data_IF_568997780066
#
_entry.id   IF_568997780066
#
_cell.length_a   1.000
_cell.length_b   1.000
_cell.length_c   1.000
_cell.angle_alpha   90.00
_cell.angle_beta   90.00
_cell.angle_gamma   90.00
#
_symmetry.space_group_name_H-M   'P 1'
#
loop_
_entity.id
_entity.type
_entity.pdbx_description
1 polymer ?
#
# COMPACT_ATOMS: atom_id res chain seq x y z
N UNK A 1 6.62 -5.96 -9.05
CA UNK A 1 7.19 -4.46 -10.24
C UNK A 1 6.22 -3.90 -9.48
N UNK A 2 5.21 -3.46 -9.60
CA UNK A 2 4.14 -2.75 -9.24
C UNK A 2 4.62 -1.94 -7.83
N UNK A 3 4.74 -2.42 -7.17
CA UNK A 3 4.80 -1.66 -5.55
C UNK A 3 6.54 -1.12 -5.84
N UNK A 4 7.20 -2.14 -6.49
CA UNK A 4 8.59 -1.68 -6.60
C UNK A 4 8.43 0.11 -7.52
N UNK A 5 7.72 0.40 -8.26
CA UNK A 5 7.93 1.38 -8.85
C UNK A 5 6.91 2.65 -7.91
N UNK A 6 5.82 2.31 -6.81
CA UNK A 6 4.80 2.87 -6.24
C UNK A 6 5.58 3.73 -5.52
N UNK A 7 7.23 2.62 -4.50
CA UNK A 7 7.93 3.39 -4.04
C UNK A 7 8.78 4.78 -4.10
N UNK A 8 9.54 4.61 -4.92
CA UNK A 8 10.07 6.10 -5.28
C UNK A 8 9.11 7.25 -5.76
N UNK A 9 8.22 7.14 -6.19
CA UNK A 9 7.20 7.89 -6.58
C UNK A 9 6.28 8.55 -5.08
N UNK A 10 5.95 7.60 -4.21
CA UNK A 10 6.11 7.98 -2.76
C UNK A 10 6.61 9.07 -2.07
N UNK A 11 7.88 8.31 -2.44
CA UNK A 11 9.11 9.09 -1.63
C UNK A 11 9.26 10.63 -2.64
N UNK A 12 9.24 10.40 -3.90
CA UNK A 12 9.17 11.64 -5.11
C UNK A 12 8.02 12.58 -4.34
N UNK A 13 7.09 11.89 -4.32
CA UNK A 13 5.82 12.94 -3.62
C UNK A 13 6.07 13.38 -2.44
N UNK A 14 6.25 13.18 -1.58
CA UNK A 14 6.71 13.47 -0.33
C UNK A 14 7.41 14.44 -0.45
N UNK A 15 8.61 14.61 -1.03
CA UNK A 15 9.62 16.16 -1.24
C UNK A 15 9.14 16.80 -1.83
N UNK A 16 8.31 16.60 -3.24
CA UNK A 16 7.81 17.71 -3.38
C UNK A 16 6.63 18.75 -2.41
N UNK A 17 5.58 17.32 -2.02
CA UNK A 17 5.21 18.10 -0.82
C UNK A 17 5.93 19.36 0.60
N UNK A 18 6.91 18.55 0.96
CA UNK A 18 7.94 19.03 1.28
C UNK A 18 8.48 20.24 1.40
N UNK A 19 8.66 20.51 -0.16
CA UNK A 19 9.13 21.78 -0.85
C UNK A 19 8.04 22.36 -1.01
N UNK A 20 7.05 22.35 -1.30
CA UNK A 20 5.94 23.22 -1.71
C UNK A 20 5.21 23.77 0.20
N UNK A 21 5.74 23.26 1.38
CA UNK A 21 5.58 23.70 2.67
C UNK A 21 6.87 24.05 3.13
N UNK A 22 7.91 24.54 2.15
CA UNK A 22 8.80 24.85 3.07
C UNK A 22 9.76 24.45 3.76
N UNK A 23 9.73 22.94 4.36
CA UNK A 23 9.88 22.09 5.10
C UNK A 23 10.87 21.95 4.29
N UNK A 24 12.45 22.08 5.38
CA UNK A 24 13.71 21.43 5.22
C UNK A 24 14.26 19.71 5.17
N UNK A 25 14.75 19.55 3.88
CA UNK A 25 15.60 18.14 3.95
C UNK A 25 16.79 17.72 4.94
N UNK A 26 16.35 17.92 6.20
CA UNK A 26 17.63 17.67 7.53
C UNK A 26 17.63 16.25 7.17
N UNK A 27 18.57 15.62 7.83
CA UNK A 27 18.97 14.54 8.77
C UNK A 27 17.43 14.31 9.39
N UNK A 28 16.92 15.03 10.02
CA UNK A 28 15.97 14.53 10.72
C UNK A 28 14.39 14.20 10.15
N UNK A 29 14.65 15.37 9.13
CA UNK A 29 13.69 14.85 8.25
C UNK A 29 13.82 13.50 7.62
N UNK A 30 14.83 13.11 6.96
CA UNK A 30 14.82 12.48 6.27
C UNK A 30 14.92 10.93 6.91
N UNK A 31 15.13 10.97 8.41
CA UNK A 31 14.95 9.47 9.22
C UNK A 31 13.43 9.54 9.44
N UNK A 32 12.71 10.33 9.04
CA UNK A 32 11.08 10.38 8.87
C UNK A 32 10.79 9.62 7.56
N UNK A 33 11.12 9.92 6.54
CA UNK A 33 11.46 9.20 5.37
C UNK A 33 11.63 7.80 5.19
N UNK A 34 12.19 7.47 5.80
CA UNK A 34 13.02 6.29 5.73
C UNK A 34 12.42 4.96 6.64
N UNK A 35 11.59 5.74 7.81
CA UNK A 35 10.62 5.07 8.97
C UNK A 35 9.21 5.13 8.02
N UNK A 36 8.86 5.93 7.18
CA UNK A 36 7.43 5.80 6.73
C UNK A 36 7.60 4.98 4.90
N UNK A 37 8.66 4.78 4.82
CA UNK A 37 8.92 3.68 3.54
C UNK A 37 8.77 2.24 4.47
N UNK A 38 8.81 1.44 5.32
CA UNK A 38 7.99 0.34 6.39
C UNK A 38 6.51 0.18 5.72
N UNK A 39 5.96 1.41 6.23
CA UNK A 39 4.45 1.53 5.65
C UNK A 39 4.00 1.51 4.56
N UNK A 40 4.43 2.30 3.96
CA UNK A 40 4.64 2.49 2.11
C UNK A 40 4.75 1.29 1.66
N UNK A 41 5.63 0.15 1.65
CA UNK A 41 5.87 -1.26 1.12
C UNK A 41 4.53 -1.91 1.85
N UNK A 42 4.15 -1.38 2.73
CA UNK A 42 3.14 -2.23 3.24
C UNK A 42 1.43 -2.07 3.02
N UNK A 43 1.47 -0.41 2.48
CA UNK A 43 0.16 -0.20 1.87
C UNK A 43 0.17 -0.93 0.59
N UNK A 44 1.37 -0.46 -0.13
CA UNK A 44 1.45 -1.54 -1.27
C UNK A 44 1.12 -3.06 -1.39
N UNK A 45 1.60 -3.86 -0.59
CA UNK A 45 1.32 -4.90 -0.51
C UNK A 45 0.20 -5.52 -0.54
N UNK A 46 -0.56 -4.84 0.60
CA UNK A 46 -2.20 -5.06 1.49
C UNK A 46 -3.13 -4.93 0.10
N UNK A 47 -3.02 -3.78 -0.57
CA UNK A 47 -3.66 -3.34 -1.87
C UNK A 47 -3.39 -4.78 -2.75
N UNK A 48 -1.71 -4.77 -3.26
CA UNK A 48 -1.33 -5.84 -4.41
C UNK A 48 -2.28 -6.95 -3.98
N UNK A 49 -1.98 -7.87 -2.69
CA UNK A 49 -2.43 -8.77 -2.47
C UNK A 49 -4.20 -8.64 -2.95
N UNK A 50 -4.97 -7.83 -2.03
CA UNK A 50 -6.29 -7.84 -2.46
C UNK A 50 -7.07 -8.04 -3.79
N UNK A 51 -6.27 -6.77 -4.53
CA UNK A 51 -6.52 -6.98 -6.34
C UNK A 51 -6.15 -8.48 -7.14
N UNK A 52 -5.10 -9.04 -6.97
CA UNK A 52 -4.64 -10.11 -7.48
C UNK A 52 -5.79 -11.19 -6.94
N UNK A 53 -6.13 -11.60 -5.28
CA UNK A 53 -6.66 -12.17 -4.70
C UNK A 53 -8.41 -12.27 -5.83
N UNK A 54 -8.83 -11.30 -5.83
CA UNK A 54 -10.43 -10.86 -6.54
C UNK A 54 -9.60 -11.24 -8.10
N UNK A 55 -9.04 -10.93 -8.99
CA UNK A 55 -8.50 -10.99 -9.99
C UNK A 55 -8.48 -13.12 -9.94
N UNK A 56 -7.98 -13.59 -9.35
CA UNK A 56 -7.98 -14.80 -9.04
C UNK A 56 -9.26 -15.62 -9.33
N UNK A 57 -10.95 -15.03 -8.46
CA UNK A 57 -11.89 -15.54 -8.92
C UNK A 57 -12.07 -15.36 -10.25
N UNK A 58 -11.69 -14.69 -11.19
CA UNK A 58 -12.16 -14.19 -12.44
C UNK A 58 -11.24 -14.19 -13.44
N UNK A 59 -10.30 -15.15 -13.90
CA UNK A 59 -8.92 -14.86 -14.67
C UNK A 59 -9.21 -15.00 -16.26
N UNK A 60 -10.28 -14.40 -16.50
CA UNK A 60 -10.30 -14.42 -17.64
C UNK A 60 -11.37 -13.04 -18.13
N UNK A 61 -11.49 -12.00 -16.61
CA UNK A 61 -11.62 -10.73 -16.60
C UNK A 61 -11.08 -10.38 -17.67
N UNK A 62 -11.83 -9.14 -18.51
CA UNK A 62 -11.28 -8.51 -19.16
C UNK A 62 -11.93 -7.06 -19.14
N UNK A 63 -11.34 -5.57 -20.17
CA UNK A 63 -12.00 -4.85 -20.05
C UNK A 63 -12.82 -3.91 -18.60
N UNK A 64 -13.74 -3.61 -18.96
CA UNK A 64 -14.86 -3.09 -17.55
C UNK A 64 -14.76 -3.83 -16.80
N UNK A 65 -15.00 -5.57 -17.07
CA UNK A 65 -14.93 -6.61 -16.01
C UNK A 65 -13.54 -6.44 -14.95
N UNK A 66 -12.67 -6.45 -15.50
CA UNK A 66 -11.45 -6.14 -15.14
C UNK A 66 -10.95 -5.15 -14.30
N UNK A 67 -11.56 -4.15 -15.05
CA UNK A 67 -11.87 -2.54 -14.25
C UNK A 67 -12.52 -2.41 -12.47
N UNK A 68 -13.47 -3.00 -13.02
CA UNK A 68 -14.39 -3.54 -11.96
C UNK A 68 -13.98 -3.73 -10.70
N UNK A 69 -13.51 -5.84 -11.07
CA UNK A 69 -12.79 -6.38 -9.62
C UNK A 69 -11.61 -5.98 -9.20
N UNK A 70 -10.90 -4.85 -9.82
CA UNK A 70 -9.46 -3.66 -9.38
C UNK A 70 -10.43 -2.50 -8.68
N UNK A 71 -11.35 -2.22 -8.48
CA UNK A 71 -11.66 -1.26 -8.32
C UNK A 71 -12.44 -1.59 -6.91
N UNK A 72 -13.35 -2.72 -6.68
CA UNK A 72 -13.95 -3.31 -5.93
C UNK A 72 -12.80 -4.20 -4.83
N UNK A 73 -11.62 -4.49 -5.42
CA UNK A 73 -10.45 -5.03 -4.01
C UNK A 73 -9.44 -3.75 -3.98
N UNK A 74 -9.67 -2.44 -4.20
CA UNK A 74 -9.23 -1.75 -3.62
C UNK A 74 -10.37 -0.95 -2.88
N UNK A 75 -11.99 -0.56 -2.77
CA UNK A 75 -12.80 -0.13 -1.73
C UNK A 75 -12.65 -1.01 -0.96
N UNK A 76 -12.56 -2.63 -0.81
CA UNK A 76 -13.01 -3.75 0.21
C UNK A 76 -11.64 -3.35 1.30
N UNK A 77 -9.99 -2.92 0.85
CA UNK A 77 -8.94 -2.55 2.18
C UNK A 77 -8.92 -1.10 1.99
N UNK A 78 -9.76 0.21 1.55
CA UNK A 78 -8.99 0.89 1.44
C UNK A 78 -9.86 1.65 3.01
N UNK A 79 -10.68 1.58 3.51
CA UNK A 79 -11.31 1.59 5.02
C UNK A 79 -10.33 1.25 5.82
N UNK A 80 -9.73 0.31 5.95
CA UNK A 80 -9.09 -0.48 6.87
C UNK A 80 -7.78 0.08 6.56
N UNK A 81 -6.91 0.23 5.53
CA UNK A 81 -5.55 1.18 5.77
C UNK A 81 -5.72 2.15 5.97
N UNK A 82 -6.74 2.93 5.48
CA UNK A 82 -6.87 4.73 5.93
C UNK A 82 -6.82 4.79 7.60
N UNK A 83 -7.91 3.54 8.30
CA UNK A 83 -7.98 3.64 9.27
C UNK A 83 -6.49 3.17 10.37
N UNK A 84 -6.20 2.33 9.76
CA UNK A 84 -4.50 2.13 10.10
C UNK A 84 -3.66 2.92 10.03
N UNK A 85 -3.35 3.51 9.20
CA UNK A 85 -2.72 5.03 8.75
C UNK A 85 -2.94 6.08 9.39
N UNK A 86 -4.64 6.43 9.67
CA UNK A 86 -5.02 7.34 10.07
C UNK A 86 -4.56 7.28 11.77
N UNK A 87 -4.80 6.08 12.27
CA UNK A 87 -4.27 5.64 13.41
C UNK A 87 -2.73 6.32 13.91
N UNK A 88 -2.21 5.38 13.29
CA UNK A 88 -0.36 6.17 12.85
C UNK A 88 -0.35 7.67 12.77
N UNK A 89 -0.59 8.35 12.23
CA UNK A 89 -0.64 10.05 11.96
C UNK A 89 -0.89 10.43 13.23
N UNK A 90 -2.10 9.97 14.10
CA UNK A 90 -2.81 10.65 15.37
C UNK A 90 -1.96 10.49 16.37
N UNK A 91 -0.99 9.04 16.45
CA UNK A 91 -0.36 8.63 17.62
C UNK A 91 0.81 9.71 17.30
N UNK A 92 1.33 10.44 16.16
CA UNK A 92 2.17 11.49 15.91
C UNK A 92 1.72 12.62 16.89
N UNK A 93 0.44 13.20 16.70
CA UNK A 93 0.41 14.76 18.02
C UNK A 93 0.77 14.98 18.75
N UNK A 94 0.59 14.32 19.67
CA UNK A 94 2.22 14.33 20.86
C UNK A 94 3.08 14.96 20.45
N UNK A 95 4.01 14.95 19.11
CA UNK A 95 5.30 15.37 18.86
C UNK A 95 4.90 16.98 18.91
N UNK A 96 3.74 17.62 17.96
CA UNK A 96 3.57 18.68 17.78
C UNK A 96 3.37 19.66 18.86
N UNK A 97 2.72 18.89 20.16
CA UNK A 97 2.82 19.83 21.12
C UNK A 97 3.99 19.98 21.75
N UNK A 98 5.12 19.34 21.73
CA UNK A 98 6.15 19.20 22.46
C UNK A 98 6.69 20.41 21.91
N UNK A 99 7.69 21.64 22.94
CA UNK A 99 7.69 22.71 23.17
C UNK A 99 9.62 22.90 23.00
N UNK A 100 9.89 23.73 23.37
CA UNK A 100 11.59 24.02 23.30
C UNK A 100 12.51 23.49 22.27
N UNK A 101 13.71 23.24 22.71
CA UNK A 101 14.90 22.50 21.93
C UNK A 101 13.99 21.10 21.61
N UNK A 102 13.33 20.52 21.75
CA UNK A 102 13.13 18.80 21.68
C UNK A 102 12.11 18.91 20.07
N UNK A 103 10.91 19.84 20.32
CA UNK A 103 9.66 20.21 19.72
C UNK A 103 10.72 20.88 18.08
N UNK A 104 11.34 21.48 18.35
CA UNK A 104 12.54 21.68 16.82
C UNK A 104 12.92 20.97 16.46
N UNK A 105 13.54 20.05 16.96
CA UNK A 105 14.15 18.20 16.21
C UNK A 105 13.38 17.58 16.18
N UNK A 106 12.29 17.41 16.43
CA UNK A 106 10.91 16.43 16.37
C UNK A 106 10.05 16.86 15.20
N UNK A 107 10.16 18.06 15.29
CA UNK A 107 8.36 18.67 14.28
C UNK A 107 8.90 17.94 12.60
N UNK A 108 10.18 17.96 11.99
CA UNK A 108 10.78 18.05 10.79
C UNK A 108 10.63 16.71 10.32
N UNK A 109 10.77 15.40 11.41
CA UNK A 109 10.28 14.12 12.07
C UNK A 109 9.08 13.66 11.16
N UNK A 110 8.10 14.50 12.23
CA UNK A 110 6.80 14.33 12.35
C UNK A 110 5.67 14.94 11.05
N UNK A 111 6.24 16.14 10.63
CA UNK A 111 5.24 16.24 9.35
C UNK A 111 6.17 15.54 8.35
N UNK A 112 7.27 15.43 8.03
CA UNK A 112 8.09 14.08 6.85
C UNK A 112 7.24 13.03 6.94
N UNK A 113 6.85 12.28 8.35
CA UNK A 113 6.45 11.31 8.37
C UNK A 113 4.93 10.61 7.87
N UNK A 114 4.40 11.94 8.28
CA UNK A 114 3.09 12.33 8.54
C UNK A 114 2.28 12.82 6.36
N UNK A 115 3.14 13.61 6.05
CA UNK A 115 3.16 13.40 4.35
C UNK A 115 3.47 12.65 3.71
N UNK A 116 4.70 11.61 4.03
CA UNK A 116 5.09 10.45 3.66
C UNK A 116 3.98 9.64 3.60
N UNK A 117 3.03 9.17 4.80
CA UNK A 117 2.67 8.15 5.03
C UNK A 117 1.01 8.79 4.21
N UNK A 118 0.62 9.75 4.17
CA UNK A 118 -0.06 10.76 3.11
C UNK A 118 -0.33 10.64 1.80
N UNK A 119 1.04 10.64 1.10
CA UNK A 119 1.59 11.32 -0.11
C UNK A 119 1.60 8.70 -0.58
N UNK A 120 1.82 8.10 0.69
CA UNK A 120 1.95 6.65 0.17
C UNK A 120 -0.09 6.22 -0.47
N UNK A 121 -1.13 6.60 0.94
CA UNK A 121 -2.07 6.84 1.00
C UNK A 121 -3.08 7.16 -0.50
N UNK A 122 -2.25 8.43 -1.13
CA UNK A 122 -3.07 9.05 -2.03
C UNK A 122 -2.61 8.01 -3.08
N UNK A 123 -1.39 7.79 -3.28
CA UNK A 123 -0.91 6.88 -4.46
C UNK A 123 -1.80 5.52 -4.24
N UNK A 124 -1.60 4.93 -3.34
CA UNK A 124 -2.14 3.38 -3.33
C UNK A 124 -3.01 3.27 -3.52
N UNK A 125 -4.11 4.42 -3.13
CA UNK A 125 -5.70 4.34 -3.50
C UNK A 125 -6.02 4.72 -5.28
N UNK A 126 -5.11 5.82 -5.81
CA UNK A 126 -5.17 6.54 -7.14
C UNK A 126 -4.37 5.73 -8.42
N UNK A 127 -2.73 5.55 -8.14
CA UNK A 127 -1.88 5.35 -9.25
C UNK A 127 -1.82 3.58 -8.98
N UNK A 128 -1.89 2.97 -7.65
CA UNK A 128 -2.15 1.57 -7.70
C UNK A 128 -2.74 0.93 -8.54
N UNK A 129 -4.11 1.23 -8.89
CA UNK A 129 -4.96 0.54 -9.09
C UNK A 129 -5.12 0.72 -10.60
N UNK A 130 -4.78 1.99 -11.25
CA UNK A 130 -4.29 2.08 -12.53
C UNK A 130 -3.34 1.63 -13.11
N UNK A 131 -1.82 1.46 -12.34
CA UNK A 131 -0.90 0.74 -12.74
C UNK A 131 -1.03 -0.61 -12.61
N UNK A 132 -1.75 -1.63 -11.63
CA UNK A 132 -2.18 -2.81 -11.82
C UNK A 132 -3.14 -2.96 -12.91
N UNK A 133 -3.76 -1.97 -13.05
CA UNK A 133 -4.67 -2.38 -14.70
C UNK A 133 -4.22 -2.30 -15.82
N UNK A 134 -3.22 -1.27 -15.99
CA UNK A 134 -2.07 -1.07 -17.18
C UNK A 134 -1.63 -2.67 -17.18
N UNK A 135 -0.70 -3.51 -16.20
CA UNK A 135 -0.35 -4.33 -16.18
C UNK A 135 -1.16 -5.67 -16.18
N UNK A 136 -2.10 -5.89 -15.95
CA UNK A 136 -2.66 -7.28 -16.12
C UNK A 136 -3.56 -7.01 -17.21
N UNK A 137 -3.85 -5.45 -18.01
CA UNK A 137 -4.06 -5.69 -18.93
C UNK A 137 -2.85 -5.91 -20.41
N UNK A 138 -1.83 -5.68 -20.31
CA UNK A 138 -0.94 -6.19 -21.21
C UNK A 138 -0.64 -7.96 -20.74
N UNK A 139 -1.05 -8.86 -22.06
CA UNK A 139 -0.95 -10.13 -21.85
C UNK A 139 0.30 -10.21 -21.16
N UNK A 140 0.10 -10.90 -20.12
CA UNK A 140 1.34 -11.74 -19.10
C UNK A 140 0.23 -13.07 -19.07
N UNK A 141 1.53 -13.69 -20.59
CA UNK A 141 1.12 -15.31 -20.15
C UNK A 141 0.81 -16.18 -19.16
N UNK A 142 -0.78 -16.66 -18.65
CA UNK A 142 -1.35 -17.27 -17.69
C UNK A 142 -0.53 -18.23 -17.07
N UNK A 143 0.19 -18.45 -17.67
CA UNK A 143 1.60 -20.00 -17.31
C UNK A 143 2.54 -19.04 -16.32
N UNK A 144 2.81 -17.55 -16.09
CA UNK A 144 3.79 -17.41 -15.39
C UNK A 144 2.54 -16.95 -13.84
N UNK A 145 1.44 -16.33 -13.80
CA UNK A 145 1.18 -15.97 -12.89
C UNK A 145 0.46 -17.01 -12.02
N UNK A 146 -0.01 -18.21 -12.87
CA UNK A 146 -0.43 -19.53 -11.96
C UNK A 146 0.43 -20.58 -11.61
N UNK A 147 1.81 -20.37 -12.47
CA UNK A 147 2.89 -21.14 -11.56
C UNK A 147 3.61 -20.46 -10.10
N UNK A 148 3.53 -19.18 -10.24
CA UNK A 148 3.98 -18.37 -8.76
C UNK A 148 3.20 -18.66 -7.73
N UNK A 149 1.34 -18.31 -8.21
CA UNK A 149 0.54 -18.46 -6.87
C UNK A 149 0.67 -20.19 -6.40
N UNK A 150 0.74 -21.47 -7.63
CA UNK A 150 -0.06 -22.78 -7.43
C UNK A 150 1.69 -22.95 -5.93
N UNK A 151 2.70 -22.45 -6.35
CA UNK A 151 3.95 -22.77 -5.55
C UNK A 151 3.34 -22.15 -4.22
N UNK A 152 2.99 -21.63 -3.59
CA UNK A 152 2.51 -20.88 -2.19
C UNK A 152 1.28 -21.12 -1.55
N UNK A 153 0.51 -22.29 -1.99
CA UNK A 153 -0.96 -22.53 -1.38
C UNK A 153 -0.03 -24.35 -0.58
N UNK A 154 -0.17 -23.80 0.88
CA UNK A 154 0.42 -25.44 1.08
C UNK A 154 -0.29 -26.29 1.02
N UNK A 155 -0.39 -27.34 0.57
CA UNK A 155 -1.43 -28.74 0.69
C UNK A 155 -2.28 -28.85 1.82
N UNK A 156 -2.27 -27.97 2.95
CA UNK A 156 -2.61 -27.96 4.36
C UNK A 156 -4.10 -27.75 4.28
N UNK A 157 -4.55 -26.26 3.15
CA UNK A 157 -5.59 -25.63 2.63
C UNK A 157 -6.65 -27.28 2.33
N UNK A 158 -5.98 -28.01 1.85
CA UNK A 158 -6.94 -28.82 1.24
C UNK A 158 -7.39 -29.55 2.00
N UNK A 159 -6.93 -29.99 3.35
CA UNK A 159 -7.45 -30.83 4.72
C UNK A 159 -7.95 -30.40 5.50
N UNK A 160 -7.95 -29.04 5.31
CA UNK A 160 -9.39 -28.27 6.08
C UNK A 160 -10.78 -28.15 5.61
N UNK A 161 -10.55 -28.11 4.25
CA UNK A 161 -12.10 -28.20 3.76
C UNK A 161 -12.71 -29.47 3.81
N UNK A 162 -11.96 -30.75 3.62
CA UNK A 162 -12.43 -32.16 3.58
C UNK A 162 -12.64 -32.42 5.07
N UNK A 163 -11.93 -31.79 6.50
CA UNK A 163 -12.46 -32.33 8.01
C UNK A 163 -14.01 -31.63 7.97
N UNK A 164 -14.55 -30.48 7.57
CA UNK A 164 -15.57 -29.87 7.73
C UNK A 164 -16.91 -29.96 7.04
N UNK A 165 -16.77 -30.88 6.12
CA UNK A 165 -17.49 -31.92 5.80
C UNK A 165 -17.95 -32.57 5.75
N UNK A 166 -17.06 -33.80 6.39
CA UNK A 166 -17.75 -34.96 7.21
C UNK A 166 -17.89 -35.03 8.49
N UNK A 167 -18.39 -34.09 9.30
CA UNK A 167 -18.94 -33.99 10.24
C UNK A 167 -20.59 -32.92 10.58
N UNK A 168 -21.29 -33.08 8.98
CA UNK A 168 -22.71 -32.36 9.17
C UNK A 168 -22.89 -34.07 9.00
#
# INVERSE_FOLDING_TARGET
>A
FVIATMLPLAVLTTFIVMKLLGIEANIVALSGIAIAIGVMVYVGVVFMENMVRHLSTAPNARGKQLEALILNAVHEVSGAVMTGMGTTIISFLPVFAMQAQEGKMFHPLAFTKTFALLSALLLGILILPTLAYWIFSLRIPKRWALKIFRKRVPRTFKIMHWTVSTNM
#
